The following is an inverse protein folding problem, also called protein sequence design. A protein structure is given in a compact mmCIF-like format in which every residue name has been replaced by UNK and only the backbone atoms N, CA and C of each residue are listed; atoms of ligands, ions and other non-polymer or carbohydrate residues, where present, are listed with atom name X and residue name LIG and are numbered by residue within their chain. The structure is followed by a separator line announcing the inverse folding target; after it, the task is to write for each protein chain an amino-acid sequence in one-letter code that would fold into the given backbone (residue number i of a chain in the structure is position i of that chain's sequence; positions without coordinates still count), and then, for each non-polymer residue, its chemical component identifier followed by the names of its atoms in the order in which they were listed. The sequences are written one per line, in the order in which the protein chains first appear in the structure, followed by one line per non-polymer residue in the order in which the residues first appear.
data_IF_794772490040
#
_entry.id   IF_794772490040
#
_cell.length_a   1.000
_cell.length_b   1.000
_cell.length_c   1.000
_cell.angle_alpha   90.00
_cell.angle_beta   90.00
_cell.angle_gamma   90.00
#
_symmetry.space_group_name_H-M   'P 1'
#
loop_
_entity.id
_entity.type
_entity.pdbx_description
1 polymer ?
#
# COMPACT_ATOMS: atom_id res chain seq x y z
N UNK A 1 -2.36 -7.49 -7.56
CA UNK A 1 -2.41 -9.35 -7.10
C UNK A 1 -2.20 -9.20 -5.76
N UNK A 2 -2.43 -10.63 -5.63
CA UNK A 2 -2.16 -11.07 -4.13
C UNK A 2 -0.63 -11.18 -3.51
N UNK A 3 -0.59 -10.43 -2.40
CA UNK A 3 1.11 -11.04 -2.02
C UNK A 3 1.87 -12.16 -2.39
N UNK A 4 1.02 -13.03 -2.23
CA UNK A 4 1.30 -14.30 -2.26
C UNK A 4 1.88 -15.07 -3.49
N UNK A 5 0.88 -14.77 -4.23
CA UNK A 5 1.28 -14.62 -5.74
C UNK A 5 2.45 -14.04 -6.37
N UNK A 6 3.33 -13.27 -5.56
CA UNK A 6 4.88 -12.72 -6.19
C UNK A 6 5.74 -13.65 -5.96
N UNK A 7 5.64 -14.81 -5.07
CA UNK A 7 6.65 -16.11 -4.81
C UNK A 7 6.53 -16.76 -6.24
N UNK A 8 6.05 -16.51 -6.70
CA UNK A 8 6.36 -16.81 -8.52
C UNK A 8 7.45 -16.12 -9.34
N UNK A 9 7.71 -15.10 -8.96
CA UNK A 9 8.49 -14.02 -9.64
C UNK A 9 9.90 -13.77 -8.54
N UNK A 10 11.18 -14.12 -9.20
CA UNK A 10 12.66 -14.44 -8.87
C UNK A 10 12.71 -12.94 -8.98
N UNK A 11 12.54 -11.59 -9.19
CA UNK A 11 12.49 -10.40 -9.44
C UNK A 11 11.57 -9.12 -9.27
N UNK A 12 11.97 -8.15 -8.60
CA UNK A 12 11.00 -6.53 -8.91
C UNK A 12 10.86 -6.99 -10.49
N UNK A 13 11.90 -6.87 -11.31
CA UNK A 13 11.70 -6.21 -12.49
C UNK A 13 10.48 -7.55 -13.55
N UNK A 14 11.28 -8.73 -12.90
CA UNK A 14 9.62 -9.72 -13.57
C UNK A 14 8.36 -9.61 -12.95
N UNK A 15 8.39 -9.23 -11.43
CA UNK A 15 7.10 -8.94 -10.90
C UNK A 15 6.54 -7.49 -11.53
N UNK A 16 7.10 -6.63 -11.61
CA UNK A 16 6.52 -5.64 -12.66
C UNK A 16 5.60 -5.87 -13.57
N UNK A 17 6.49 -6.81 -14.53
CA UNK A 17 5.96 -7.01 -15.92
C UNK A 17 5.97 -5.73 -16.87
N UNK A 18 6.95 -4.83 -16.97
CA UNK A 18 7.29 -3.32 -17.42
C UNK A 18 6.18 -1.85 -16.84
N UNK A 19 5.31 -2.61 -15.88
CA UNK A 19 4.93 -1.63 -14.76
C UNK A 19 5.71 -0.77 -14.43
N UNK A 20 4.89 0.15 -13.48
CA UNK A 20 6.02 1.15 -12.31
C UNK A 20 5.36 1.15 -11.19
N UNK A 21 4.42 0.22 -11.11
CA UNK A 21 3.69 -0.45 -9.26
C UNK A 21 3.18 -1.13 -9.41
N UNK A 22 3.30 -2.29 -8.24
CA UNK A 22 2.45 -3.65 -8.09
C UNK A 22 1.32 -2.72 -6.65
N UNK A 23 0.02 -3.41 -6.86
CA UNK A 23 -0.59 -3.26 -5.99
C UNK A 23 -1.17 -4.56 -5.19
N UNK A 24 -0.55 -4.66 -3.84
CA UNK A 24 -0.81 -6.29 -3.73
C UNK A 24 -1.51 -6.04 -2.40
N UNK A 25 -2.65 -7.39 -2.22
CA UNK A 25 -3.00 -7.36 -1.30
C UNK A 25 -2.80 -8.60 -0.33
N UNK A 26 -2.76 -8.17 0.62
CA UNK A 26 -2.57 -9.37 2.20
C UNK A 26 -3.76 -9.96 2.38
N UNK A 27 -3.66 -11.09 1.96
CA UNK A 27 -4.81 -12.17 2.32
C UNK A 27 -4.39 -12.39 3.99
N UNK A 28 -5.17 -12.52 4.67
CA UNK A 28 -5.07 -13.33 6.30
C UNK A 28 -5.19 -14.64 5.65
N UNK A 29 -4.40 -15.40 5.88
CA UNK A 29 -4.53 -16.98 5.91
C UNK A 29 -5.08 -17.43 7.11
N UNK A 30 -6.23 -18.05 6.92
CA UNK A 30 -6.91 -19.01 7.82
C UNK A 30 -6.77 -19.84 8.70
N UNK A 31 -5.20 -20.53 9.03
CA UNK A 31 -4.82 -21.21 9.45
C UNK A 31 -4.76 -21.49 10.85
N UNK A 32 -5.01 -20.39 11.68
CA UNK A 32 -4.49 -20.43 12.93
C UNK A 32 -6.31 -19.66 14.02
N UNK A 33 -6.95 -19.35 13.82
CA UNK A 33 -8.25 -19.34 14.94
C UNK A 33 -9.71 -18.96 14.01
N UNK A 34 -10.51 -19.30 14.46
CA UNK A 34 -11.77 -18.91 14.19
C UNK A 34 -12.19 -16.99 14.27
N UNK A 35 -10.91 -16.89 15.47
CA UNK A 35 -11.45 -15.34 15.12
C UNK A 35 -10.94 -14.45 14.14
N UNK A 36 -9.82 -15.02 13.29
CA UNK A 36 -9.30 -14.21 11.98
C UNK A 36 -9.86 -14.00 10.49
N UNK A 37 -11.73 -15.48 10.53
CA UNK A 37 -11.92 -15.39 9.43
C UNK A 37 -12.69 -13.99 8.59
N UNK A 38 -12.62 -13.23 9.76
CA UNK A 38 -13.30 -11.46 9.52
C UNK A 38 -12.46 -10.52 9.24
N UNK A 39 -10.93 -11.02 9.19
CA UNK A 39 -9.96 -9.91 9.08
C UNK A 39 -10.36 -9.27 7.54
N UNK A 40 -10.26 -8.46 7.58
CA UNK A 40 -10.30 -7.48 6.09
C UNK A 40 -8.71 -8.06 5.84
N UNK A 41 -8.68 -8.20 4.43
CA UNK A 41 -7.01 -8.07 3.70
C UNK A 41 -6.21 -7.18 3.80
N UNK A 42 -4.68 -6.29 3.84
CA UNK A 42 -4.37 -5.29 3.89
C UNK A 42 -3.86 -5.20 2.48
N UNK A 43 -4.07 -3.51 1.79
CA UNK A 43 -3.45 -3.23 0.43
C UNK A 43 -2.42 -2.24 0.89
N UNK A 44 -1.42 -3.04 0.24
CA UNK A 44 -0.05 -2.39 -0.39
C UNK A 44 0.21 -1.52 -1.63
N UNK A 45 1.58 -0.82 -1.43
CA UNK A 45 1.91 -0.71 -3.29
C UNK A 45 3.34 -0.94 -2.98
N UNK A 46 3.73 -1.55 -4.13
CA UNK A 46 5.34 -1.15 -4.14
C UNK A 46 5.23 -0.39 -5.27
N UNK A 47 6.51 0.70 -4.98
CA UNK A 47 6.44 1.75 -6.36
C UNK A 47 7.72 1.30 -6.89
N UNK A 48 8.42 1.32 -7.93
CA UNK A 48 9.59 1.28 -8.38
C UNK A 48 9.83 2.27 -9.02
N UNK A 49 9.96 3.08 -8.30
CA UNK A 49 10.42 4.85 -9.07
C UNK A 49 11.48 4.63 -9.84
N UNK A 50 11.67 6.06 -10.46
CA UNK A 50 12.75 6.27 -11.35
C UNK A 50 14.24 5.94 -11.35
N UNK A 51 15.11 5.78 -11.93
CA UNK A 51 16.08 5.15 -12.19
C UNK A 51 17.57 5.56 -11.06
N UNK A 52 18.06 5.28 -10.41
CA UNK A 52 18.55 5.97 -9.17
C UNK A 52 18.11 6.41 -7.53
N UNK A 53 16.71 6.07 -7.97
CA UNK A 53 16.12 5.80 -6.54
C UNK A 53 15.39 4.95 -5.77
N UNK A 54 15.59 4.79 -4.61
CA UNK A 54 15.05 3.68 -4.17
C UNK A 54 13.55 3.03 -4.35
N UNK A 55 13.48 1.84 -4.08
CA UNK A 55 11.87 1.44 -4.66
C UNK A 55 11.43 1.46 -3.18
N UNK A 56 9.79 1.74 -3.55
CA UNK A 56 9.21 2.23 -2.38
C UNK A 56 7.88 1.17 -1.86
N UNK A 57 8.34 0.84 -0.47
CA UNK A 57 6.77 0.34 0.01
C UNK A 57 6.31 1.06 0.58
N UNK A 58 5.12 1.15 0.48
CA UNK A 58 3.42 1.96 0.80
C UNK A 58 2.25 1.14 1.63
N UNK A 59 2.41 0.76 2.60
CA UNK A 59 1.37 0.54 3.61
C UNK A 59 0.54 1.92 4.35
N UNK A 60 -0.71 2.15 4.34
CA UNK A 60 -1.57 3.22 5.22
C UNK A 60 -1.86 2.98 7.01
N UNK A 61 -1.15 1.99 7.34
CA UNK A 61 -0.44 1.34 8.38
C UNK A 61 0.63 2.20 9.22
N UNK A 62 1.76 2.06 8.16
CA UNK A 62 3.00 2.89 8.31
C UNK A 62 3.82 1.78 9.03
N UNK A 63 3.54 0.48 9.72
CA UNK A 63 4.59 -0.65 9.70
C UNK A 63 5.51 -0.83 9.34
N UNK A 64 6.61 -1.38 10.31
CA UNK A 64 7.78 -2.17 9.31
C UNK A 64 6.83 -3.35 8.53
N UNK A 65 7.90 -3.40 7.60
CA UNK A 65 7.28 -4.32 6.12
C UNK A 65 7.15 -5.96 6.85
N UNK A 66 8.43 -6.20 7.28
CA UNK A 66 8.41 -7.50 8.16
C UNK A 66 7.63 -7.78 9.22
N UNK A 67 7.54 -7.11 10.14
CA UNK A 67 6.44 -7.22 10.87
C UNK A 67 4.73 -7.24 10.60
N UNK A 68 4.49 -6.28 9.41
CA UNK A 68 2.92 -5.99 8.88
C UNK A 68 3.32 -7.18 7.71
N UNK A 69 4.03 -8.05 7.70
CA UNK A 69 4.16 -9.12 6.50
C UNK A 69 3.65 -10.49 7.70
N UNK A 70 4.67 -10.51 8.72
CA UNK A 70 4.09 -11.77 9.53
C UNK A 70 3.12 -11.53 10.29
N UNK A 71 2.44 -9.84 10.62
CA UNK A 71 0.87 -9.86 11.22
C UNK A 71 -0.28 -10.49 10.02
N UNK A 72 0.18 -10.85 9.05
CA UNK A 72 -0.97 -11.42 7.82
C UNK A 72 -0.30 -12.63 7.77
N UNK A 73 0.37 -13.27 8.49
CA UNK A 73 0.91 -14.48 8.29
C UNK A 73 1.69 -14.92 6.90
N UNK A 74 2.00 -14.06 6.20
CA UNK A 74 2.58 -14.58 4.61
C UNK A 74 3.95 -14.40 4.94
N UNK A 75 4.65 -14.81 4.16
CA UNK A 75 6.34 -15.06 4.01
C UNK A 75 7.12 -14.13 3.63
N UNK A 76 7.88 -13.40 4.52
CA UNK A 76 8.71 -11.73 4.56
C UNK A 76 9.79 -12.23 3.55
N UNK A 77 10.01 -13.71 2.95
CA UNK A 77 11.20 -13.78 2.70
C UNK A 77 11.08 -13.58 0.84
N UNK A 78 9.12 -13.26 0.79
CA UNK A 78 9.09 -12.59 -0.84
C UNK A 78 9.25 -11.16 -0.91
N UNK A 79 9.18 -10.62 0.12
CA UNK A 79 9.42 -9.06 0.44
C UNK A 79 11.31 -8.80 -0.19
N UNK A 80 11.57 -9.75 0.81
CA UNK A 80 13.13 -9.42 0.97
C UNK A 80 14.09 -10.14 -0.81
N UNK A 81 13.35 -10.69 -1.43
CA UNK A 81 14.04 -11.27 -2.21
C UNK A 81 13.76 -10.18 -3.52
N UNK A 82 12.51 -9.79 -3.15
CA UNK A 82 11.92 -8.83 -4.96
C UNK A 82 12.27 -7.41 -3.92
N UNK A 83 12.60 -6.89 -3.31
CA UNK A 83 12.90 -5.36 -2.82
C UNK A 83 14.69 -5.45 -2.63
N UNK A 84 15.39 -6.18 -1.74
CA UNK A 84 16.34 -6.24 -1.40
C UNK A 84 16.44 -5.80 0.34
N UNK A 85 17.74 -4.98 0.31
CA UNK A 85 17.91 -4.19 1.19
C UNK A 85 17.45 -2.60 1.72
N UNK A 86 17.43 -2.51 -0.04
CA UNK A 86 17.58 -1.05 -0.53
C UNK A 86 16.09 -0.51 -1.23
N UNK A 87 15.59 -0.47 0.05
CA UNK A 87 14.10 0.29 -0.39
C UNK A 87 13.38 1.32 0.86
N UNK A 88 12.89 2.16 0.63
CA UNK A 88 12.27 3.11 1.93
C UNK A 88 11.02 2.27 2.03
N UNK A 89 10.17 3.45 3.14
CA UNK A 89 8.70 2.88 3.39
C UNK A 89 8.47 3.74 4.16
N UNK A 90 6.80 4.12 4.20
CA UNK A 90 6.68 5.02 5.10
C UNK A 90 6.41 4.41 6.67
N UNK A 91 7.20 5.24 8.09
CA UNK A 91 7.52 4.90 9.00
C UNK A 91 5.88 5.48 10.27
N UNK A 92 5.45 6.20 9.87
CA UNK A 92 3.85 6.63 10.29
C UNK A 92 2.62 6.43 9.60
N UNK A 93 1.51 5.97 10.46
CA UNK A 93 0.62 5.26 9.83
C UNK A 93 -0.04 6.90 9.03
N UNK A 94 -0.97 6.53 8.26
CA UNK A 94 -1.62 7.57 7.37
C UNK A 94 -3.63 7.63 8.09
N UNK A 95 -3.72 5.61 7.90
CA UNK A 95 -5.34 5.82 8.40
C UNK A 95 -5.45 5.34 10.11
N UNK A 96 -6.37 5.77 10.42
CA UNK A 96 -6.48 5.57 11.90
C UNK A 96 -6.52 4.02 11.73
N UNK A 97 -6.05 3.55 12.84
CA UNK A 97 -5.77 1.74 13.55
C UNK A 97 -7.26 1.98 14.44
N UNK A 98 -7.83 0.74 13.70
CA UNK A 98 -9.34 0.71 14.08
C UNK A 98 -10.69 0.07 13.37
N UNK A 99 -11.47 0.56 13.41
CA UNK A 99 -13.05 0.08 12.53
C UNK A 99 -12.76 0.48 11.04
N UNK A 100 -12.08 1.23 10.39
CA UNK A 100 -12.01 2.28 8.89
C UNK A 100 -10.61 1.30 8.40
N UNK A 101 -11.70 0.40 6.99
CA UNK A 101 -10.95 -0.27 6.07
C UNK A 101 -10.27 0.85 4.78
N UNK A 102 -9.87 1.74 5.03
CA UNK A 102 -9.65 2.69 4.34
C UNK A 102 -8.20 2.63 3.51
N UNK A 103 -7.94 1.36 3.88
CA UNK A 103 -6.32 0.91 3.36
C UNK A 103 -6.01 0.88 1.88
N UNK A 104 -7.14 0.35 1.33
CA UNK A 104 -7.48 0.86 -0.56
C UNK A 104 -7.44 2.29 -0.88
N UNK A 105 -8.23 3.07 -0.45
CA UNK A 105 -7.76 4.27 -0.46
C UNK A 105 -6.74 5.20 -0.35
N UNK A 106 -5.93 4.68 0.32
CA UNK A 106 -4.73 5.11 0.51
C UNK A 106 -3.97 4.75 -0.60
N UNK A 107 -4.29 3.49 -0.85
CA UNK A 107 -3.35 2.73 -1.70
C UNK A 107 -3.55 3.74 -3.05
N UNK A 108 -4.20 3.78 -3.32
CA UNK A 108 -5.33 4.46 -4.88
C UNK A 108 -4.89 5.96 -4.74
N UNK A 109 -4.64 6.52 -3.93
CA UNK A 109 -3.99 8.16 -3.27
C UNK A 109 -2.67 7.72 -3.81
N UNK A 110 -2.33 6.79 -3.26
CA UNK A 110 -0.61 7.18 -3.44
C UNK A 110 -0.05 6.27 -5.14
N UNK A 111 -0.87 5.76 -5.67
CA UNK A 111 -0.79 5.12 -6.88
C UNK A 111 -1.52 6.31 -8.19
N UNK A 112 -2.18 7.04 -7.71
CA UNK A 112 -2.68 8.68 -8.55
C UNK A 112 -1.32 9.92 -8.12
N UNK A 113 -1.03 10.00 -6.51
CA UNK A 113 0.30 10.88 -6.70
C UNK A 113 1.26 10.08 -6.75
N UNK A 114 1.80 8.83 -7.63
CA UNK A 114 2.63 8.25 -8.08
C UNK A 114 4.37 9.10 -7.58
N UNK A 115 3.51 9.99 -8.74
CA UNK A 115 5.21 11.09 -9.20
C UNK A 115 5.51 11.76 -8.13
N UNK A 116 5.22 12.21 -6.87
CA UNK A 116 5.56 12.56 -5.39
C UNK A 116 6.46 11.45 -4.68
N UNK A 117 7.75 12.32 -4.60
CA UNK A 117 8.29 11.27 -3.22
C UNK A 117 7.96 11.26 -2.01
N UNK A 118 7.94 9.95 -1.27
CA UNK A 118 6.88 9.49 -0.13
C UNK A 118 6.83 10.85 0.71
N UNK A 119 8.04 11.23 0.90
CA UNK A 119 7.91 12.66 1.97
C UNK A 119 7.74 13.71 1.63
N UNK A 120 6.95 14.09 0.59
CA UNK A 120 5.95 15.23 -0.22
C UNK A 120 4.82 14.67 -0.11
N UNK A 121 4.54 13.00 -0.37
CA UNK A 121 3.07 12.70 -0.20
C UNK A 121 2.34 13.37 1.31
N UNK A 122 3.55 12.41 2.02
CA UNK A 122 3.35 12.29 3.70
C UNK A 122 3.41 13.80 4.46
N UNK A 123 3.72 14.96 3.85
CA UNK A 123 3.63 16.45 3.89
C UNK A 123 2.02 16.92 3.41
N UNK A 124 1.89 16.21 2.50
CA UNK A 124 0.57 16.51 1.77
C UNK A 124 -0.80 16.77 2.39
N UNK A 125 -0.54 15.52 3.56
CA UNK A 125 -1.40 15.00 4.78
C UNK A 125 -1.14 15.58 5.42
N UNK A 126 -0.32 15.44 6.23
CA UNK A 126 0.36 16.09 7.36
C UNK A 126 -0.35 17.39 8.04
N UNK A 127 0.13 18.41 6.86
CA UNK A 127 0.09 19.94 6.86
C UNK A 127 -1.38 20.60 6.86
N UNK A 128 -2.51 19.36 6.35
CA UNK A 128 -3.60 20.34 6.31
C UNK A 128 -4.14 19.43 6.77
N UNK A 129 -4.88 18.45 7.46
CA UNK A 129 -5.43 17.78 8.37
C UNK A 129 -5.18 17.51 9.82
N UNK A 130 -6.17 17.40 10.64
CA UNK A 130 -6.15 16.67 12.19
C UNK A 130 -6.27 14.93 11.74
N UNK A 131 -5.12 14.22 12.28
CA UNK A 131 -4.94 13.17 11.79
C UNK A 131 -6.58 12.22 12.27
N UNK A 132 -7.39 12.51 13.09
CA UNK A 132 -8.68 12.03 13.00
C UNK A 132 -9.65 12.09 12.23
N UNK A 133 -9.29 12.88 11.18
CA UNK A 133 -9.94 13.42 9.66
C UNK A 133 -9.84 12.83 8.33
N UNK A 134 -8.42 12.02 8.47
CA UNK A 134 -7.35 11.40 7.70
C UNK A 134 -8.09 10.44 6.57
N UNK A 135 -8.80 9.82 7.37
CA UNK A 135 -9.85 8.62 7.09
C UNK A 135 -10.88 9.43 5.89
N UNK A 136 -11.44 10.19 6.61
CA UNK A 136 -12.86 10.76 6.01
C UNK A 136 -12.31 11.38 4.70
N UNK A 137 -11.28 12.13 4.84
CA UNK A 137 -10.66 12.97 3.67
C UNK A 137 -9.92 12.43 2.69
N UNK A 138 -9.31 11.41 2.54
CA UNK A 138 -9.06 10.10 1.63
C UNK A 138 -10.31 9.37 1.14
N UNK A 139 -11.05 9.37 1.37
CA UNK A 139 -12.40 8.88 1.66
C UNK A 139 -13.07 10.39 0.54
N UNK A 140 -13.72 11.13 0.68
CA UNK A 140 -14.39 12.46 -0.08
C UNK A 140 -13.05 12.21 -1.64
N UNK A 141 -11.79 12.47 -1.04
CA UNK A 141 -10.94 12.53 -2.33
C UNK A 141 -11.15 11.47 -3.29
N UNK A 142 -10.92 10.52 -3.10
CA UNK A 142 -10.93 8.91 -3.74
C UNK A 142 -12.15 9.26 -4.62
N UNK A 143 -13.68 9.10 -3.67
CA UNK A 143 -14.87 9.51 -4.89
C UNK A 143 -14.82 10.76 -5.77
N UNK A 144 -14.43 11.97 -5.10
CA UNK A 144 -14.14 12.92 -6.19
C UNK A 144 -13.03 12.52 -7.47
N UNK A 145 -12.53 11.82 -7.53
CA UNK A 145 -11.33 11.29 -8.51
C UNK A 145 -11.99 10.19 -9.35
N UNK A 146 -13.01 9.29 -9.02
CA UNK A 146 -13.45 8.50 -9.56
C UNK A 146 -14.78 9.11 -10.40
N UNK A 147 -15.49 9.85 -9.69
CA UNK A 147 -16.73 10.76 -10.33
C UNK A 147 -16.26 11.49 -11.52
N UNK A 148 -15.08 12.14 -11.24
CA UNK A 148 -14.29 13.05 -12.12
C UNK A 148 -13.75 12.02 -13.61
N UNK A 149 -13.75 10.89 -13.57
CA UNK A 149 -13.24 9.49 -14.98
C UNK A 149 -14.41 9.37 -15.40
N UNK A 150 -15.34 9.13 -14.50
CA UNK A 150 -16.96 8.59 -15.19
C UNK A 150 -17.27 10.16 -16.19
N UNK A 151 -17.46 11.32 -15.75
CA UNK A 151 -17.54 12.78 -16.32
C UNK A 151 -16.52 12.59 -17.72
N UNK A 152 -15.45 12.27 -17.83
CA UNK A 152 -14.83 12.13 -18.92
C UNK A 152 -15.47 10.89 -20.19
N UNK A 153 -15.45 10.12 -19.48
CA UNK A 153 -16.03 9.05 -20.34
C UNK A 153 -17.00 8.95 -21.42
N UNK A 154 -18.53 9.78 -20.93
CA UNK A 154 -19.22 10.82 -21.42
C UNK A 154 -19.10 11.69 -22.69
#
# INVERSE_FOLDING_TARGET
ATYDSLAKFKSLKAALGGKQMIVCLYQVHERTSKKLKNMPGHFIVINARAKGQPTEYFSSSGWEPGKEIAATYSDPKILQRLLGKNFIYNSKPFERMGDQNTCWRWVLARCILGHLNLKSFQRLFAQRFNPSDSDDIITIMTLLLTAQEDLQKN
#
